data_IF_517242028973
#
_entry.id   IF_517242028973
#
_cell.length_a   1.000
_cell.length_b   1.000
_cell.length_c   1.000
_cell.angle_alpha   90.00
_cell.angle_beta   90.00
_cell.angle_gamma   90.00
#
_symmetry.space_group_name_H-M   'P 1'
#
loop_
_entity.id
_entity.type
_entity.pdbx_description
1 polymer ?
#
# COMPACT_ATOMS: atom_id res chain seq x y z
N UNK A 1 2.50 -4.62 6.80
CA UNK A 1 3.25 -3.61 5.82
C UNK A 1 3.77 -2.66 7.17
N UNK A 2 5.54 -2.62 6.99
CA UNK A 2 5.74 -1.46 7.47
C UNK A 2 7.03 -0.38 6.93
N UNK A 3 6.43 0.75 7.07
CA UNK A 3 6.99 1.63 6.21
C UNK A 3 8.16 2.78 7.29
N UNK A 4 9.27 2.86 7.04
CA UNK A 4 10.02 3.81 7.77
C UNK A 4 10.57 4.91 7.33
N UNK A 5 10.52 6.00 8.48
CA UNK A 5 10.68 7.44 8.08
C UNK A 5 11.86 7.59 7.15
N UNK A 6 12.77 6.98 6.84
CA UNK A 6 13.92 6.46 6.15
C UNK A 6 13.79 6.35 4.36
N UNK A 7 12.25 6.32 4.58
CA UNK A 7 11.44 5.67 3.48
C UNK A 7 11.88 4.09 2.87
N UNK A 8 12.49 3.45 3.94
CA UNK A 8 12.61 1.67 3.90
C UNK A 8 11.28 1.04 3.92
N UNK A 9 10.92 0.52 2.73
CA UNK A 9 9.34 -0.49 3.37
C UNK A 9 10.04 -2.10 3.55
N UNK A 10 9.19 -2.33 4.79
CA UNK A 10 9.31 -4.07 5.19
C UNK A 10 7.81 -4.78 5.77
N UNK A 11 7.91 -6.06 4.89
CA UNK A 11 6.76 -7.00 5.26
C UNK A 11 6.46 -7.39 6.68
N UNK A 12 5.71 -7.17 7.37
CA UNK A 12 5.83 -8.09 8.94
C UNK A 12 4.29 -9.16 9.45
N UNK A 13 4.29 -10.02 9.50
CA UNK A 13 3.57 -11.34 9.68
C UNK A 13 2.02 -10.62 10.37
N UNK A 14 2.66 -9.78 11.60
CA UNK A 14 1.34 -9.62 12.88
C UNK A 14 0.90 -8.20 12.12
N UNK A 15 1.41 -7.34 10.97
CA UNK A 15 0.54 -6.40 10.38
C UNK A 15 -1.18 -6.85 10.37
N UNK A 16 -1.59 -7.64 9.96
CA UNK A 16 -2.96 -7.48 9.79
C UNK A 16 -3.71 -6.90 11.12
N UNK A 17 -3.63 -6.92 12.20
CA UNK A 17 -4.70 -5.81 13.31
C UNK A 17 -3.37 -4.51 13.45
N UNK A 18 -2.50 -4.37 12.82
CA UNK A 18 -2.34 -2.79 12.58
C UNK A 18 -2.35 -2.39 11.62
N UNK A 19 -2.59 -2.74 10.48
CA UNK A 19 -2.83 -2.51 9.58
C UNK A 19 -1.37 -1.94 8.80
N UNK A 20 -1.38 -0.79 8.00
CA UNK A 20 -0.04 -0.20 7.89
C UNK A 20 0.90 0.56 8.89
N UNK A 21 2.20 0.64 8.81
CA UNK A 21 2.43 0.82 10.33
C UNK A 21 3.68 1.57 9.67
N UNK A 22 3.76 3.39 9.77
CA UNK A 22 5.27 3.89 10.30
C UNK A 22 5.93 3.70 10.71
N UNK A 23 7.34 3.42 10.98
CA UNK A 23 8.55 3.00 11.70
C UNK A 23 9.50 3.88 11.12
N UNK A 24 10.09 3.90 12.75
CA UNK A 24 11.62 4.20 12.59
C UNK A 24 12.74 3.19 12.34
N UNK A 25 13.80 3.64 11.80
CA UNK A 25 14.97 2.60 11.91
C UNK A 25 14.92 1.95 13.24
N UNK A 26 15.32 2.77 14.05
CA UNK A 26 15.58 2.02 15.46
C UNK A 26 13.73 1.13 16.33
N UNK A 27 12.87 1.23 15.46
CA UNK A 27 11.52 0.47 15.73
C UNK A 27 10.81 1.39 16.76
N UNK A 28 10.74 2.70 16.50
CA UNK A 28 9.31 3.50 16.97
C UNK A 28 8.59 3.36 15.97
N UNK A 29 7.13 3.43 16.49
CA UNK A 29 6.08 3.15 15.75
C UNK A 29 6.13 4.82 15.83
N UNK A 30 5.60 5.50 14.42
CA UNK A 30 5.37 7.07 14.36
C UNK A 30 3.94 7.04 14.32
N UNK A 31 3.28 6.10 13.55
CA UNK A 31 1.85 5.69 13.31
C UNK A 31 1.32 4.23 13.06
N UNK A 32 0.30 4.09 13.06
CA UNK A 32 -0.36 2.77 12.55
C UNK A 32 -2.09 3.10 11.70
N UNK A 33 -2.25 2.40 11.08
CA UNK A 33 -4.30 2.65 10.17
C UNK A 33 -4.86 1.71 11.03
N UNK A 34 -4.21 0.51 11.91
CA UNK A 34 -5.54 -0.09 12.48
C UNK A 34 -6.22 -0.90 11.49
N UNK A 35 -7.42 -0.55 11.54
CA UNK A 35 -8.69 -0.88 10.87
C UNK A 35 -9.25 -0.48 9.87
N UNK A 36 -8.71 1.16 9.92
CA UNK A 36 -9.29 1.90 9.29
C UNK A 36 -8.36 2.51 8.46
N UNK A 37 -8.03 2.47 7.49
CA UNK A 37 -8.89 0.77 6.48
C UNK A 37 -7.74 0.40 6.97
N UNK A 38 -8.05 -1.08 6.67
CA UNK A 38 -7.67 -2.37 6.58
C UNK A 38 -6.65 -2.58 5.99
N UNK A 39 -5.18 -2.48 6.02
CA UNK A 39 -4.54 -3.19 5.12
C UNK A 39 -3.98 -4.55 5.81
N UNK A 40 -4.46 -5.53 4.72
CA UNK A 40 -3.64 -6.67 4.38
C UNK A 40 -2.69 -7.40 3.74
N UNK A 41 -2.90 -8.27 2.87
CA UNK A 41 -1.35 -8.49 2.33
C UNK A 41 -1.14 -8.37 1.07
N UNK A 42 -2.02 -7.22 0.55
CA UNK A 42 -1.61 -6.65 -0.25
C UNK A 42 -0.40 -6.11 -0.84
N UNK A 43 0.17 -6.20 -1.99
CA UNK A 43 1.48 -5.51 -2.90
C UNK A 43 1.40 -4.29 -2.47
N UNK A 44 2.89 -3.64 -2.23
CA UNK A 44 2.97 -2.15 -2.37
C UNK A 44 4.38 -1.70 -3.30
N UNK A 45 4.67 -0.72 -3.31
CA UNK A 45 5.38 0.02 -4.31
C UNK A 45 5.97 1.52 -3.64
N UNK A 46 6.82 1.63 -4.20
CA UNK A 46 7.26 3.17 -3.66
C UNK A 46 7.99 3.63 -5.12
N UNK A 47 7.01 4.76 -5.44
CA UNK A 47 7.73 5.77 -6.77
C UNK A 47 7.26 7.14 -6.67
N UNK A 48 8.32 7.46 -7.39
CA UNK A 48 8.41 9.14 -7.23
C UNK A 48 7.92 10.08 -5.72
N UNK A 49 8.28 9.22 -4.67
CA UNK A 49 8.10 9.77 -3.68
C UNK A 49 6.94 9.36 -2.77
N UNK A 50 5.79 8.50 -3.51
CA UNK A 50 4.64 8.09 -3.35
C UNK A 50 4.31 6.77 -3.20
N UNK A 51 3.71 6.34 -1.93
CA UNK A 51 3.46 4.97 -1.74
C UNK A 51 2.09 4.45 -3.10
N UNK A 52 1.92 4.05 -3.69
CA UNK A 52 0.92 3.45 -4.02
C UNK A 52 0.73 1.39 -2.97
N UNK A 53 -0.03 1.45 -2.45
CA UNK A 53 -0.65 0.20 -1.93
C UNK A 53 -2.12 -0.47 -1.94
N UNK A 54 -1.96 -1.69 -2.16
CA UNK A 54 -3.75 -2.29 -2.26
C UNK A 54 -3.97 -2.73 -1.07
N UNK A 55 -4.93 -2.70 -0.65
CA UNK A 55 -5.20 -3.04 0.95
C UNK A 55 -5.70 -4.82 1.07
N UNK A 56 -5.10 -5.38 -0.34
CA UNK A 56 -5.24 -6.66 0.13
C UNK A 56 -6.63 -7.37 -0.69
N UNK A 57 -7.49 -6.56 -1.00
CA UNK A 57 -8.80 -6.87 -1.25
C UNK A 57 -9.63 -6.05 -2.45
N UNK A 58 -9.65 -5.01 -2.14
CA UNK A 58 -10.02 -4.22 -3.54
C UNK A 58 -9.66 -2.89 -3.87
N UNK A 59 -9.50 -2.31 -3.29
CA UNK A 59 -8.66 -0.75 -3.04
C UNK A 59 -7.20 -0.39 -2.97
N UNK A 60 -6.80 0.32 -4.45
CA UNK A 60 -5.32 0.76 -4.05
C UNK A 60 -5.48 1.98 -3.61
N UNK A 61 -4.55 2.40 -2.53
CA UNK A 61 -4.58 3.80 -1.97
C UNK A 61 -3.00 4.87 -2.60
N UNK A 62 -3.25 6.00 -3.15
CA UNK A 62 -1.78 6.72 -3.13
C UNK A 62 -1.50 7.35 -1.72
N UNK A 63 -0.48 7.04 -1.20
CA UNK A 63 -0.27 7.89 0.30
C UNK A 63 0.79 8.66 0.19
N UNK A 64 1.30 9.34 0.47
CA UNK A 64 1.93 10.35 0.77
C UNK A 64 2.80 9.96 2.18
N UNK A 65 4.22 9.64 1.83
CA UNK A 65 5.09 9.27 3.12
C UNK A 65 5.20 10.22 3.72
N UNK A 66 4.79 9.84 5.13
CA UNK A 66 4.89 11.21 6.20
C UNK A 66 5.14 10.98 7.74
N UNK A 67 5.95 10.73 8.29
CA UNK A 67 6.16 10.21 9.52
C UNK A 67 5.18 10.72 10.87
N UNK A 68 4.64 11.78 10.35
CA UNK A 68 3.90 12.70 11.38
C UNK A 68 2.51 12.10 11.54
N UNK A 69 2.10 11.05 10.33
CA UNK A 69 0.33 10.42 10.41
C UNK A 69 0.30 9.73 8.64
N UNK A 70 -0.62 9.16 8.77
CA UNK A 70 -1.05 8.32 7.58
C UNK A 70 -1.54 9.55 6.72
N UNK A 71 -0.98 9.88 5.66
CA UNK A 71 -1.89 10.51 4.51
C UNK A 71 -2.42 10.03 3.14
N UNK A 72 -3.31 9.80 3.01
CA UNK A 72 -4.05 8.96 1.67
C UNK A 72 -4.61 10.28 0.94
N UNK A 73 -3.49 10.27 -0.29
CA UNK A 73 -4.22 11.39 -1.21
C UNK A 73 -5.26 10.78 -2.00
N UNK A 74 -5.14 9.92 -2.69
CA UNK A 74 -6.44 9.38 -3.06
C UNK A 74 -6.66 7.78 -3.03
N UNK A 75 -8.03 7.18 -3.62
CA UNK A 75 -7.99 6.27 -3.34
C UNK A 75 -9.07 5.37 -4.19
N UNK A 76 -9.06 4.12 -5.11
CA UNK A 76 -9.81 3.55 -6.12
C UNK A 76 -10.12 2.07 -5.69
N UNK A 77 -11.70 1.89 -5.74
CA UNK A 77 -12.24 0.58 -5.45
C UNK A 77 -11.81 0.19 -7.12
N UNK A 78 -10.56 -0.67 -7.15
CA UNK A 78 -10.02 -1.10 -8.72
C UNK A 78 -10.85 -3.02 -9.03
N UNK A 79 -10.77 -3.42 -8.18
CA UNK A 79 -10.41 -4.95 -7.60
C UNK A 79 -12.39 -5.82 -6.95
N UNK A 80 -12.68 -6.93 -7.50
CA UNK A 80 -13.22 -7.48 -6.78
C UNK A 80 -13.10 -8.09 -5.57
N UNK A 81 -14.25 -8.07 -4.84
CA UNK A 81 -13.81 -8.78 -3.48
C UNK A 81 -13.20 -10.38 -3.49
N UNK A 82 -12.31 -10.09 -2.55
CA UNK A 82 -11.50 -11.60 -2.70
C UNK A 82 -9.79 -11.19 -2.21
N UNK A 83 -9.25 -12.27 -1.93
CA UNK A 83 -7.80 -11.76 -1.43
C UNK A 83 -7.12 -11.72 -2.48
N UNK A 84 -6.01 -10.48 -2.41
CA UNK A 84 -5.55 -9.75 -3.46
C UNK A 84 -4.14 -10.09 -3.00
N UNK A 85 -3.26 -10.96 -3.35
CA UNK A 85 -1.69 -11.44 -3.00
C UNK A 85 -0.64 -11.17 -3.48
N UNK A 86 -1.41 -10.72 -5.40
CA UNK A 86 -0.47 -10.66 -6.14
C UNK A 86 0.28 -8.84 -6.10
N UNK A 87 1.83 -9.32 -6.33
CA UNK A 87 2.25 -7.87 -6.04
C UNK A 87 1.98 -6.63 -7.43
N UNK A 88 1.68 -5.75 -7.01
CA UNK A 88 1.50 -4.61 -8.51
C UNK A 88 2.63 -4.35 -9.32
N UNK A 89 3.19 -4.18 -10.04
CA UNK A 89 3.70 -3.70 -10.60
C UNK A 89 3.62 -1.98 -11.53
N UNK A 90 4.81 -1.46 -11.24
CA UNK A 90 4.85 -0.20 -12.46
C UNK A 90 6.08 -0.15 -13.81
N UNK A 91 5.67 0.57 -14.88
CA UNK A 91 6.28 0.64 -15.25
C UNK A 91 5.72 1.26 -16.50
N UNK A 92 6.92 2.25 -17.19
CA UNK A 92 6.34 3.53 -18.09
C UNK A 92 5.02 4.22 -18.13
N UNK A 93 5.43 4.35 -16.42
CA UNK A 93 3.00 4.93 -16.74
C UNK A 93 1.98 4.13 -16.49
N UNK A 94 2.52 3.05 -16.29
CA UNK A 94 1.43 1.89 -16.31
C UNK A 94 1.25 1.05 -15.28
N UNK A 95 0.39 1.12 -14.39
CA UNK A 95 0.50 0.22 -13.47
C UNK A 95 -0.58 -1.24 -13.44
N UNK A 96 0.33 -2.20 -13.78
CA UNK A 96 -0.64 -3.71 -13.20
C UNK A 96 -0.77 -4.14 -12.57
N UNK A 97 -2.45 -4.35 -11.68
CA UNK A 97 -2.62 -4.97 -10.27
C UNK A 97 -3.76 -6.18 -11.06
N UNK A 98 -3.76 -6.97 -10.13
CA UNK A 98 -4.93 -8.09 -10.28
C UNK A 98 -5.38 -8.42 -8.77
N UNK A 99 -6.53 -9.49 -9.41
CA UNK A 99 -7.19 -10.25 -8.25
C UNK A 99 -7.22 -11.90 -8.46
N UNK A 100 -8.23 -12.72 -8.29
CA UNK A 100 -7.57 -14.05 -8.44
C UNK A 100 -8.69 -14.39 -9.70
N UNK A 101 -9.45 -13.18 -10.52
CA UNK A 101 -9.90 -13.12 -11.71
C UNK A 101 -9.75 -12.55 -12.68
N UNK A 102 -9.21 -11.39 -12.52
CA UNK A 102 -8.96 -9.79 -13.07
C UNK A 102 -7.47 -9.55 -13.04
N UNK A 103 -6.81 -9.31 -14.14
CA UNK A 103 -5.91 -8.30 -14.68
C UNK A 103 -6.52 -6.72 -15.05
N UNK A 104 -6.19 -5.79 -14.21
CA UNK A 104 -6.07 -4.09 -14.84
C UNK A 104 -5.04 -3.59 -15.16
N UNK A 105 -4.68 -2.96 -16.10
CA UNK A 105 -3.77 -2.43 -16.85
C UNK A 105 -4.27 -0.94 -16.44
N UNK A 106 -3.61 -0.05 -15.62
CA UNK A 106 -3.96 1.44 -15.98
C UNK A 106 -2.75 2.25 -15.98
N UNK A 107 -3.20 3.56 -16.46
CA UNK A 107 -2.30 4.61 -17.34
C UNK A 107 -2.49 5.72 -15.98
N UNK A 108 -1.63 5.72 -14.86
CA UNK A 108 -0.93 6.93 -14.13
C UNK A 108 0.00 7.91 -14.41
N UNK A 109 0.37 7.95 -15.10
CA UNK A 109 0.97 9.29 -15.84
C UNK A 109 0.32 10.59 -15.61
N UNK A 110 1.33 11.60 -15.22
CA UNK A 110 0.48 12.67 -14.97
C UNK A 110 0.10 14.28 -16.39
#
# INVERSE_FOLDING_TARGET
MIFSDDGAMKTFEKAQKDGMVCMSIDGQIKWKTGRSPLFDKGGSILADGLLLSVDGSTTLYLIGPDPSGFKPLASAVLLERGENWAPIALADGKLLIRDQRQLKCLIVTQ
#
